data_IF_168487283709
#
_entry.id   IF_168487283709
#
_cell.length_a   1.000
_cell.length_b   1.000
_cell.length_c   1.000
_cell.angle_alpha   90.00
_cell.angle_beta   90.00
_cell.angle_gamma   90.00
#
_symmetry.space_group_name_H-M   'P 1'
#
loop_
_entity.id
_entity.type
_entity.pdbx_description
1 polymer ?
#
# COMPACT_ATOMS: atom_id res chain seq x y z
N UNK A 1 3.43 -38.72 19.99
CA UNK A 1 3.21 -37.40 20.77
C UNK A 1 3.17 -36.08 20.00
N UNK A 2 2.74 -35.77 19.06
CA UNK A 2 2.73 -34.41 18.57
C UNK A 2 1.87 -33.57 19.39
N UNK A 3 2.17 -32.84 20.68
CA UNK A 3 1.56 -31.70 21.13
C UNK A 3 0.84 -30.71 19.79
N UNK A 4 -0.05 -30.45 19.22
CA UNK A 4 -0.97 -29.37 18.47
C UNK A 4 -1.00 -28.06 19.37
N UNK A 5 0.17 -27.60 19.58
CA UNK A 5 0.25 -25.91 20.36
C UNK A 5 -0.43 -25.31 18.87
N UNK A 6 -1.68 -24.75 19.35
CA UNK A 6 -2.33 -23.91 18.11
C UNK A 6 -1.65 -23.04 18.02
N UNK A 7 -1.95 -22.25 16.99
CA UNK A 7 -1.25 -20.57 15.97
C UNK A 7 -1.55 -19.86 17.17
N UNK A 8 -0.25 -19.00 17.55
CA UNK A 8 -0.55 -17.95 17.94
C UNK A 8 -1.69 -16.57 17.42
N UNK A 9 -2.82 -16.60 17.56
CA UNK A 9 -3.24 -15.74 16.77
C UNK A 9 -3.09 -14.39 17.66
N UNK A 10 -2.60 -13.03 16.77
CA UNK A 10 -2.89 -11.80 16.80
C UNK A 10 -3.50 -11.21 17.41
N UNK A 11 -3.36 -10.56 18.46
CA UNK A 11 -4.38 -10.04 19.76
C UNK A 11 -4.09 -8.19 19.67
N UNK A 12 -3.06 -8.35 19.25
CA UNK A 12 -2.86 -6.68 19.41
C UNK A 12 -3.03 -5.72 17.73
N UNK A 13 -3.81 -4.79 17.63
CA UNK A 13 -3.57 -3.69 16.40
C UNK A 13 -3.48 -2.64 16.57
N UNK A 14 -2.74 -1.82 16.91
CA UNK A 14 -2.48 -0.49 17.60
C UNK A 14 -1.75 0.65 16.23
N UNK A 15 -2.87 1.22 16.30
CA UNK A 15 -2.74 2.33 15.25
C UNK A 15 -1.95 3.97 15.69
N UNK A 16 -1.03 4.42 15.37
CA UNK A 16 0.49 5.22 16.09
C UNK A 16 -0.47 6.40 15.60
N UNK A 17 -1.78 7.21 16.27
CA UNK A 17 -2.26 8.31 16.40
C UNK A 17 -1.32 9.45 16.12
N UNK A 18 -0.31 9.47 17.08
CA UNK A 18 0.82 10.67 16.91
C UNK A 18 1.48 11.06 15.49
N UNK A 19 1.36 10.08 14.89
CA UNK A 19 2.32 10.30 13.44
C UNK A 19 0.94 10.46 12.17
N UNK A 20 -0.13 10.13 12.48
CA UNK A 20 -1.44 10.57 11.81
C UNK A 20 -1.39 11.49 10.73
N UNK A 21 -0.96 11.75 9.20
CA UNK A 21 -1.33 12.89 8.79
C UNK A 21 -2.43 12.27 7.21
N UNK A 22 -2.97 13.39 6.62
CA UNK A 22 -4.08 13.02 5.64
C UNK A 22 -3.65 11.52 4.73
N UNK A 23 -2.14 11.79 4.40
CA UNK A 23 -1.79 10.61 3.87
C UNK A 23 -0.78 9.96 4.52
N UNK A 24 -0.58 9.82 5.95
CA UNK A 24 -0.01 8.65 6.15
C UNK A 24 -0.58 8.33 7.42
N UNK A 25 -0.37 6.93 7.22
CA UNK A 25 -0.47 6.33 8.99
C UNK A 25 0.24 4.98 9.04
N UNK A 26 0.38 4.56 10.58
CA UNK A 26 1.57 3.73 10.66
C UNK A 26 1.00 3.13 11.94
N UNK A 27 0.65 1.41 11.82
CA UNK A 27 -0.13 0.08 12.42
C UNK A 27 1.12 -0.72 12.85
N UNK A 28 1.06 -1.43 14.09
CA UNK A 28 1.69 -1.90 14.67
C UNK A 28 0.72 -3.14 15.53
N UNK A 29 1.22 -4.32 15.08
CA UNK A 29 0.45 -5.68 15.00
C UNK A 29 1.38 -6.84 15.62
N UNK A 30 0.51 -7.89 16.23
CA UNK A 30 1.42 -8.81 17.13
C UNK A 30 0.61 -9.40 17.99
N UNK A 31 1.49 -10.31 18.92
CA UNK A 31 2.74 -10.82 18.55
C UNK A 31 2.20 -11.96 17.84
N UNK A 32 3.15 -12.32 16.33
CA UNK A 32 2.63 -12.88 15.63
C UNK A 32 3.97 -14.19 15.66
N UNK A 33 3.40 -15.60 15.73
CA UNK A 33 4.73 -16.80 15.78
C UNK A 33 6.06 -15.97 14.26
N UNK A 34 6.86 -17.32 15.01
CA UNK A 34 8.38 -16.56 14.17
C UNK A 34 7.61 -16.68 12.71
N UNK A 35 8.32 -15.72 11.70
CA UNK A 35 8.01 -16.00 10.28
C UNK A 35 6.37 -15.59 10.10
N UNK A 36 5.35 -15.63 10.47
CA UNK A 36 4.03 -14.83 9.89
C UNK A 36 3.99 -13.78 9.99
N UNK A 37 4.85 -12.95 10.95
CA UNK A 37 4.79 -11.15 10.67
C UNK A 37 5.55 -11.20 8.90
N UNK A 38 6.39 -11.83 8.69
CA UNK A 38 6.68 -11.67 7.05
C UNK A 38 5.89 -12.06 5.91
N UNK A 39 5.06 -13.41 6.09
CA UNK A 39 4.24 -13.85 5.46
C UNK A 39 2.72 -12.95 5.04
N UNK A 40 2.26 -12.64 6.41
CA UNK A 40 0.99 -11.51 6.35
C UNK A 40 1.81 -10.08 6.33
N UNK A 41 2.83 -9.39 6.62
CA UNK A 41 3.16 -8.07 6.07
C UNK A 41 3.63 -7.81 4.84
N UNK A 42 4.15 -9.44 4.42
CA UNK A 42 4.03 -9.13 2.53
C UNK A 42 2.77 -8.92 1.97
N UNK A 43 2.12 -10.04 2.00
CA UNK A 43 0.72 -10.34 1.60
C UNK A 43 -0.34 -8.71 1.61
N UNK A 44 0.09 -8.29 2.70
CA UNK A 44 -1.11 -7.13 3.04
C UNK A 44 -0.49 -5.79 2.28
N UNK A 45 1.18 -5.63 2.65
CA UNK A 45 1.90 -4.98 1.41
C UNK A 45 1.75 -4.69 -0.13
N UNK A 46 1.58 -5.99 -0.71
CA UNK A 46 0.50 -6.41 -2.23
C UNK A 46 -0.75 -5.97 -1.90
N UNK A 47 -1.55 -6.20 -1.37
CA UNK A 47 -2.67 -6.14 -1.00
C UNK A 47 -2.87 -4.54 -1.06
N UNK A 48 -2.10 -3.95 -0.28
CA UNK A 48 -2.61 -2.15 -0.78
C UNK A 48 -2.11 -1.73 -1.74
N UNK A 49 -1.17 -2.06 -2.46
CA UNK A 49 -0.47 -1.81 -3.63
C UNK A 49 -1.64 -1.80 -4.65
N UNK A 50 -1.99 -2.94 -4.61
CA UNK A 50 -2.40 -3.74 -6.19
C UNK A 50 -3.97 -3.75 -6.15
N UNK A 51 -4.40 -4.07 -4.62
CA UNK A 51 -5.81 -3.88 -4.86
C UNK A 51 -6.82 -3.18 -4.13
N UNK A 52 -6.38 -1.63 -4.05
CA UNK A 52 -7.14 -0.75 -3.88
C UNK A 52 -7.38 0.70 -5.10
N UNK A 53 -9.23 0.18 -5.29
CA UNK A 53 -9.22 0.69 -6.22
C UNK A 53 -9.13 2.78 -6.03
N UNK A 54 -8.37 2.71 -7.06
CA UNK A 54 -7.95 4.44 -7.54
C UNK A 54 -8.44 4.61 -9.26
N UNK A 55 -8.21 5.88 -9.19
CA UNK A 55 -8.54 7.06 -10.55
C UNK A 55 -7.30 7.01 -10.89
N UNK A 56 -6.17 7.56 -12.26
CA UNK A 56 -5.66 8.22 -12.19
C UNK A 56 -5.40 8.69 -14.06
N UNK A 57 -5.18 9.59 -14.47
CA UNK A 57 -4.96 9.85 -15.76
C UNK A 57 -4.03 9.13 -16.54
N UNK A 58 -4.95 8.66 -17.98
CA UNK A 58 -4.02 7.34 -18.47
C UNK A 58 -3.95 7.95 -19.52
N UNK A 59 -4.28 9.08 -20.20
CA UNK A 59 -3.89 9.55 -21.36
C UNK A 59 -4.72 10.88 -21.36
N UNK A 60 -3.76 11.93 -22.39
CA UNK A 60 -4.38 13.02 -22.25
C UNK A 60 -4.02 13.18 -23.60
N UNK A 61 -4.94 14.42 -24.68
CA UNK A 61 -4.66 14.82 -26.00
C UNK A 61 -4.76 16.39 -26.28
N UNK A 62 -3.70 16.83 -26.75
CA UNK A 62 -3.49 18.45 -26.96
C UNK A 62 -3.83 18.29 -28.38
N UNK A 63 -4.76 19.54 -28.88
CA UNK A 63 -5.16 19.96 -30.12
C UNK A 63 -3.67 20.68 -31.03
N UNK A 64 -3.32 20.13 -32.35
CA UNK A 64 -1.94 20.48 -32.97
C UNK A 64 -1.07 20.31 -32.26
N UNK A 65 -1.25 18.80 -31.07
CA UNK A 65 0.40 18.41 -31.11
C UNK A 65 0.38 16.60 -31.27
N UNK A 66 1.58 16.12 -32.08
CA UNK A 66 1.47 14.92 -32.51
C UNK A 66 1.63 13.92 -32.00
N UNK A 67 2.92 14.56 -31.00
CA UNK A 67 3.85 12.97 -30.08
C UNK A 67 4.29 14.15 -28.59
N UNK A 68 4.48 13.36 -27.50
CA UNK A 68 4.56 13.89 -26.54
C UNK A 68 6.43 15.09 -26.08
N UNK A 69 6.78 14.80 -27.31
CA UNK A 69 8.10 15.45 -27.13
C UNK A 69 8.45 16.33 -28.29
N UNK A 70 7.07 17.09 -28.23
CA UNK A 70 6.59 18.13 -29.13
C UNK A 70 6.15 19.77 -28.03
N UNK A 71 6.77 20.73 -28.54
CA UNK A 71 6.58 21.98 -27.54
C UNK A 71 4.97 22.40 -27.46
N UNK A 72 4.34 22.36 -26.44
CA UNK A 72 3.02 23.40 -26.52
C UNK A 72 2.92 24.69 -26.50
N UNK A 73 2.79 25.90 -27.50
CA UNK A 73 2.99 26.99 -27.83
C UNK A 73 1.99 27.61 -26.37
N UNK A 74 2.94 28.64 -26.04
CA UNK A 74 2.49 28.99 -24.64
C UNK A 74 3.27 28.45 -23.21
N UNK A 75 3.71 27.21 -23.41
CA UNK A 75 4.01 27.18 -22.14
C UNK A 75 5.53 26.99 -22.33
N UNK A 76 5.66 27.55 -21.11
CA UNK A 76 7.57 28.15 -20.83
C UNK A 76 8.28 27.25 -19.66
#
# INVERSE_FOLDING_TARGET
>A
MFNAQGIVKPKRLEFEKNTKTDVYGKFSAGPFERGYGVTIGNSLRRMLLSSIEGAAIVAIKFEGIFHEFSSVPGVV
#
